data_IF_020701823732
#
_entry.id   IF_020701823732
#
_cell.length_a   1.000
_cell.length_b   1.000
_cell.length_c   1.000
_cell.angle_alpha   90.00
_cell.angle_beta   90.00
_cell.angle_gamma   90.00
#
_symmetry.space_group_name_H-M   'P 1'
#
loop_
_entity.id
_entity.type
_entity.pdbx_description
1 polymer ?
#
# COMPACT_ATOMS: atom_id res chain seq x y z
N UNK A 1 -8.31 36.16 43.62
CA UNK A 1 -7.74 35.09 44.04
C UNK A 1 -8.75 33.92 43.31
N UNK A 2 -8.78 33.33 42.12
CA UNK A 2 -10.01 32.67 41.36
C UNK A 2 -9.05 30.88 41.86
N UNK A 3 -9.71 29.92 42.22
CA UNK A 3 -9.04 28.80 42.11
C UNK A 3 -9.79 28.15 41.35
N UNK A 4 -8.38 27.88 40.52
CA UNK A 4 -8.82 26.54 39.35
C UNK A 4 -9.30 25.05 39.60
N UNK A 5 -10.97 25.00 39.67
CA UNK A 5 -11.34 23.83 39.30
C UNK A 5 -10.70 22.28 39.02
N UNK A 6 -10.17 21.40 39.88
CA UNK A 6 -9.48 19.92 39.36
C UNK A 6 -10.58 19.45 38.79
N UNK A 7 -10.33 19.18 37.88
CA UNK A 7 -10.75 18.10 36.85
C UNK A 7 -10.64 16.80 36.62
N UNK A 8 -11.24 15.99 37.81
CA UNK A 8 -11.06 14.56 38.03
C UNK A 8 -11.29 13.63 36.95
N UNK A 9 -10.25 12.92 36.20
CA UNK A 9 -10.59 12.05 34.87
C UNK A 9 -11.35 11.09 35.83
N UNK A 10 -12.12 10.57 35.01
CA UNK A 10 -12.64 9.60 35.09
C UNK A 10 -11.78 8.10 33.93
N UNK A 11 -11.55 7.15 34.88
CA UNK A 11 -11.47 5.91 34.69
C UNK A 11 -12.01 5.55 33.40
N UNK A 12 -11.48 5.33 32.05
CA UNK A 12 -12.08 4.47 31.15
C UNK A 12 -11.43 3.10 31.50
N UNK A 13 -12.42 2.18 32.11
CA UNK A 13 -12.30 0.69 32.02
C UNK A 13 -12.59 0.42 30.56
N UNK A 14 -11.30 -0.12 30.32
CA UNK A 14 -11.38 -1.73 29.59
C UNK A 14 -10.07 -1.80 29.13
N UNK A 15 -9.04 -1.83 30.46
CA UNK A 15 -7.46 -2.61 30.71
C UNK A 15 -7.86 -3.74 31.57
N UNK A 16 -8.03 -4.66 31.09
CA UNK A 16 -8.04 -5.73 31.51
C UNK A 16 -8.21 -6.84 31.16
N UNK A 17 -7.57 -7.64 30.07
CA UNK A 17 -7.70 -8.96 29.61
C UNK A 17 -6.25 -9.74 28.99
N UNK A 18 -5.22 -10.00 29.81
CA UNK A 18 -3.81 -10.76 29.18
C UNK A 18 -3.95 -12.00 29.82
N UNK A 19 -4.26 -12.84 28.83
CA UNK A 19 -3.54 -14.25 29.77
C UNK A 19 -3.82 -15.03 28.48
N UNK A 20 -2.18 -15.49 28.34
CA UNK A 20 -1.79 -16.59 27.57
C UNK A 20 -2.85 -17.88 27.09
N UNK A 21 -2.59 -18.28 25.99
CA UNK A 21 -2.23 -19.47 25.57
C UNK A 21 -1.51 -19.57 24.53
N UNK A 22 -0.22 -19.73 24.34
CA UNK A 22 0.93 -20.29 24.11
C UNK A 22 0.79 -22.09 23.77
N UNK A 23 -0.05 -22.57 23.17
CA UNK A 23 0.05 -24.28 22.92
C UNK A 23 1.15 -24.50 22.14
N UNK A 24 2.10 -24.88 22.75
CA UNK A 24 2.33 -26.47 22.31
C UNK A 24 2.58 -27.54 21.02
N UNK A 25 2.94 -27.40 20.38
CA UNK A 25 3.11 -28.40 19.65
C UNK A 25 4.52 -28.89 19.17
N UNK A 26 4.76 -30.41 19.87
CA UNK A 26 5.90 -31.25 19.66
C UNK A 26 5.87 -31.58 17.99
N UNK A 27 7.17 -31.80 18.12
CA UNK A 27 7.53 -32.50 17.21
C UNK A 27 7.35 -34.04 16.90
N UNK A 28 7.18 -34.71 15.87
CA UNK A 28 7.65 -36.00 15.54
C UNK A 28 7.41 -36.79 14.24
N UNK A 29 8.88 -37.26 14.17
CA UNK A 29 9.21 -38.00 12.97
C UNK A 29 10.46 -37.88 12.19
N UNK A 30 11.27 -38.67 13.17
CA UNK A 30 11.77 -40.06 12.17
C UNK A 30 12.48 -39.84 11.60
N UNK A 31 14.01 -39.55 11.36
CA UNK A 31 15.08 -41.27 11.30
C UNK A 31 14.69 -41.58 10.04
N UNK A 32 15.58 -41.61 9.01
CA UNK A 32 16.45 -43.04 8.30
C UNK A 32 17.63 -42.39 7.92
N UNK A 33 18.70 -43.09 8.24
CA UNK A 33 19.76 -43.14 8.23
C UNK A 33 20.20 -43.52 6.51
N UNK A 34 21.93 -42.87 5.83
CA UNK A 34 21.75 -43.58 4.94
C UNK A 34 23.19 -42.80 4.20
N UNK A 35 24.59 -43.13 4.78
CA UNK A 35 25.46 -43.23 4.81
C UNK A 35 26.17 -43.25 3.04
N UNK A 36 26.64 -42.55 2.32
CA UNK A 36 27.84 -42.68 1.44
C UNK A 36 29.27 -41.58 0.83
N UNK A 37 30.02 -41.26 1.52
CA UNK A 37 31.37 -41.46 0.91
C UNK A 37 31.62 -40.03 -0.38
N UNK A 38 32.42 -39.06 0.17
CA UNK A 38 34.01 -38.32 -0.70
C UNK A 38 33.51 -37.88 -1.83
N UNK A 39 33.72 -37.20 -2.18
CA UNK A 39 35.39 -36.33 -2.86
C UNK A 39 35.78 -34.90 -2.52
N UNK A 40 36.95 -34.46 -2.27
CA UNK A 40 37.22 -33.25 -2.11
C UNK A 40 37.42 -31.98 -2.90
N UNK A 41 37.75 -30.84 -2.59
CA UNK A 41 38.36 -29.78 -3.51
C UNK A 41 38.70 -28.67 -2.54
N UNK A 42 39.69 -28.49 -2.22
CA UNK A 42 40.24 -26.99 -1.35
C UNK A 42 40.56 -25.90 -2.63
N UNK A 43 40.28 -24.86 -1.71
CA UNK A 43 41.22 -23.45 -2.03
C UNK A 43 40.82 -22.91 -0.89
N UNK A 44 42.08 -22.15 0.03
CA UNK A 44 41.83 -20.86 0.63
C UNK A 44 42.26 -19.81 -0.19
N UNK A 45 42.16 -17.96 -0.01
CA UNK A 45 43.05 -17.35 0.04
C UNK A 45 42.27 -16.33 1.04
N UNK A 46 43.48 -16.31 1.59
CA UNK A 46 43.85 -14.75 2.80
C UNK A 46 42.82 -13.09 1.91
N UNK A 47 42.44 -12.61 2.81
CA UNK A 47 43.18 -11.06 3.20
C UNK A 47 43.97 -10.39 2.72
N UNK A 48 43.48 -8.99 2.78
CA UNK A 48 44.87 -8.01 3.49
C UNK A 48 43.41 -6.18 3.15
N UNK A 49 43.82 -5.53 4.21
CA UNK A 49 43.21 -4.55 4.80
C UNK A 49 44.53 -3.44 4.29
N UNK A 50 44.04 -2.13 4.05
CA UNK A 50 44.06 -0.81 4.95
C UNK A 50 44.38 0.05 3.47
N UNK A 51 44.45 1.44 3.95
CA UNK A 51 43.74 2.52 4.79
C UNK A 51 43.45 3.53 3.78
N UNK A 52 42.57 4.93 4.33
CA UNK A 52 42.07 5.94 3.78
C UNK A 52 42.63 7.61 3.98
N UNK A 53 42.37 8.38 2.73
CA UNK A 53 42.07 10.03 3.46
C UNK A 53 42.63 10.36 1.75
N UNK A 54 42.43 11.88 1.87
CA UNK A 54 41.50 12.76 2.24
C UNK A 54 41.03 13.54 0.92
N UNK A 55 40.01 14.37 0.61
CA UNK A 55 39.34 15.77 0.15
C UNK A 55 39.94 16.18 -0.94
N UNK A 56 39.16 16.76 -1.84
CA UNK A 56 39.87 17.73 -2.93
C UNK A 56 38.49 18.32 -4.17
N UNK A 57 38.29 19.30 -3.82
CA UNK A 57 37.20 19.72 -4.49
C UNK A 57 37.65 20.43 -5.65
N UNK A 58 36.71 20.55 -6.84
CA UNK A 58 36.40 21.49 -7.93
C UNK A 58 35.47 21.01 -8.67
N UNK A 59 34.56 22.14 -8.50
CA UNK A 59 33.69 22.77 -10.16
C UNK A 59 33.87 23.19 -11.14
N UNK A 60 33.59 23.97 -12.13
CA UNK A 60 32.71 23.08 -12.77
C UNK A 60 32.99 22.81 -14.80
N UNK A 61 32.86 21.97 -15.53
CA UNK A 61 32.75 21.69 -16.91
C UNK A 61 31.58 21.98 -17.58
N UNK A 62 30.95 22.53 -18.51
CA UNK A 62 30.07 23.00 -19.54
C UNK A 62 30.50 21.83 -20.26
N UNK A 63 29.16 21.27 -20.43
CA UNK A 63 29.48 20.41 -21.66
C UNK A 63 27.60 20.05 -22.82
N UNK A 64 28.22 20.64 -23.91
CA UNK A 64 26.85 21.28 -24.70
C UNK A 64 26.53 19.55 -24.83
N UNK A 65 25.10 19.20 -24.57
CA UNK A 65 24.58 18.08 -25.12
C UNK A 65 24.60 17.99 -26.41
N UNK A 66 25.57 16.21 -26.54
CA UNK A 66 25.10 15.64 -27.76
C UNK A 66 23.97 14.76 -27.81
N UNK A 67 23.26 15.32 -28.82
CA UNK A 67 21.55 14.70 -28.53
C UNK A 67 21.73 13.38 -29.89
N UNK A 68 21.77 12.12 -28.67
CA UNK A 68 21.57 10.96 -29.28
C UNK A 68 21.07 10.61 -30.46
N UNK A 69 21.18 10.24 -31.67
CA UNK A 69 20.33 9.89 -32.85
C UNK A 69 19.40 9.20 -33.20
N UNK A 70 19.17 8.13 -31.79
CA UNK A 70 17.66 7.72 -31.77
C UNK A 70 17.01 8.34 -30.73
N UNK A 71 17.32 9.66 -30.26
CA UNK A 71 16.35 10.01 -29.47
C UNK A 71 15.61 11.01 -30.60
N UNK A 72 16.12 11.73 -31.42
CA UNK A 72 15.52 12.55 -32.61
C UNK A 72 14.67 11.71 -33.26
N UNK A 73 15.37 10.08 -34.08
CA UNK A 73 14.55 9.58 -34.40
C UNK A 73 12.98 9.38 -34.07
N UNK A 74 12.73 8.97 -32.52
CA UNK A 74 11.68 9.09 -31.58
C UNK A 74 10.54 10.20 -31.57
N UNK A 75 11.70 11.18 -31.63
CA UNK A 75 11.17 12.51 -31.94
C UNK A 75 10.45 12.98 -32.74
N UNK A 76 10.62 12.50 -33.87
CA UNK A 76 10.43 12.59 -35.31
C UNK A 76 9.23 11.65 -35.29
N UNK A 77 9.23 10.37 -34.94
CA UNK A 77 8.28 9.66 -35.09
C UNK A 77 6.81 10.13 -34.31
N UNK A 78 6.83 10.54 -33.18
CA UNK A 78 6.02 10.77 -32.30
C UNK A 78 5.18 12.24 -32.47
N UNK A 79 6.16 13.08 -32.80
CA UNK A 79 5.47 14.55 -33.64
C UNK A 79 4.82 14.18 -34.78
N UNK A 80 5.29 13.07 -35.64
CA UNK A 80 4.63 12.73 -36.79
C UNK A 80 2.98 12.08 -36.71
N UNK A 81 3.05 11.41 -36.08
CA UNK A 81 1.79 10.77 -35.17
C UNK A 81 1.08 11.79 -34.73
N UNK A 82 1.54 12.82 -33.59
CA UNK A 82 0.90 13.36 -33.45
C UNK A 82 -0.08 15.03 -34.19
N UNK A 83 0.86 15.15 -35.40
CA UNK A 83 0.49 15.66 -36.75
C UNK A 83 -0.52 15.38 -37.69
N UNK A 84 -0.67 14.24 -37.65
CA UNK A 84 -1.43 13.27 -38.09
C UNK A 84 -2.66 12.66 -37.22
N UNK A 85 -2.73 12.99 -36.02
CA UNK A 85 -3.62 12.85 -35.01
C UNK A 85 -4.55 14.27 -34.91
N UNK A 86 -3.79 15.93 -34.87
CA UNK A 86 -4.03 16.64 -35.34
C UNK A 86 -4.63 16.87 -36.42
N UNK A 87 -4.04 16.44 -37.50
CA UNK A 87 -4.92 16.75 -39.01
C UNK A 87 -6.35 15.89 -38.99
N UNK A 88 -6.73 14.58 -38.38
CA UNK A 88 -7.68 14.07 -38.27
C UNK A 88 -8.68 14.29 -37.59
N UNK A 89 -7.77 15.42 -36.37
CA UNK A 89 -9.21 15.86 -35.67
C UNK A 89 -9.39 17.24 -36.44
N UNK A 90 -8.89 18.12 -37.37
CA UNK A 90 -9.26 19.10 -37.67
C UNK A 90 -10.55 18.47 -38.60
N UNK A 91 -9.83 17.43 -39.79
CA UNK A 91 -10.79 16.98 -40.60
C UNK A 91 -12.18 16.38 -40.08
N UNK A 92 -12.18 15.95 -38.70
CA UNK A 92 -13.11 15.55 -38.26
C UNK A 92 -13.87 16.44 -37.72
N UNK A 93 -13.41 17.26 -37.26
CA UNK A 93 -14.43 18.79 -36.43
C UNK A 93 -14.90 19.81 -37.85
N UNK A 94 -14.56 19.54 -39.09
CA UNK A 94 -15.03 20.33 -40.22
C UNK A 94 -16.35 19.61 -41.03
N UNK A 95 -16.20 18.00 -40.39
CA UNK A 95 -17.54 17.16 -40.84
C UNK A 95 -18.57 17.29 -39.71
N UNK A 96 -19.13 18.68 -39.23
CA UNK A 96 -19.95 18.96 -38.66
C UNK A 96 -21.66 18.57 -38.63
N UNK A 97 -21.87 17.48 -39.63
CA UNK A 97 -22.72 17.08 -40.58
C UNK A 97 -22.89 15.23 -40.55
N UNK A 98 -23.63 14.43 -39.45
CA UNK A 98 -24.40 13.24 -39.69
C UNK A 98 -23.34 11.95 -39.28
N UNK A 99 -23.51 11.27 -38.81
CA UNK A 99 -22.70 10.38 -38.53
C UNK A 99 -23.64 9.23 -39.37
N UNK A 100 -23.42 8.96 -40.45
CA UNK A 100 -23.51 7.86 -41.67
C UNK A 100 -23.26 6.61 -41.62
N UNK A 101 -23.63 5.80 -41.96
CA UNK A 101 -23.17 4.37 -41.32
C UNK A 101 -21.93 4.47 -42.01
N UNK A 102 -20.92 5.09 -43.11
CA UNK A 102 -19.59 4.93 -43.63
C UNK A 102 -18.63 5.45 -43.01
N UNK A 103 -19.53 6.53 -42.10
CA UNK A 103 -18.09 7.49 -41.11
C UNK A 103 -18.32 6.40 -40.13
N UNK A 104 -18.85 6.22 -39.24
CA UNK A 104 -18.62 4.78 -38.04
C UNK A 104 -18.04 3.86 -39.19
N UNK A 105 -18.28 2.94 -39.80
CA UNK A 105 -17.35 2.39 -40.46
C UNK A 105 -15.86 2.59 -40.37
N UNK A 106 -15.40 3.98 -41.03
CA UNK A 106 -14.32 4.56 -41.17
C UNK A 106 -13.58 4.79 -39.58
N UNK A 107 -14.61 4.77 -38.75
CA UNK A 107 -13.80 5.12 -37.56
C UNK A 107 -13.59 3.66 -36.74
N UNK A 108 -14.56 2.92 -37.17
CA UNK A 108 -14.22 1.78 -36.27
C UNK A 108 -12.75 0.43 -37.35
N UNK A 109 -12.45 0.98 -38.50
CA UNK A 109 -11.47 0.44 -39.27
C UNK A 109 -10.30 1.58 -38.91
N UNK A 110 -10.48 2.40 -38.67
CA UNK A 110 -9.01 3.13 -37.98
C UNK A 110 -8.64 2.95 -36.55
N UNK A 111 -9.90 2.66 -35.70
CA UNK A 111 -9.57 2.38 -34.19
C UNK A 111 -8.89 0.92 -34.15
N UNK A 112 -9.09 -0.22 -35.54
CA UNK A 112 -8.58 -1.51 -35.46
C UNK A 112 -7.44 -1.31 -35.79
N UNK A 113 -6.35 -0.36 -36.91
CA UNK A 113 -5.60 0.27 -37.73
C UNK A 113 -4.59 0.57 -36.19
N UNK A 114 -4.93 1.47 -35.45
CA UNK A 114 -4.48 2.19 -34.15
C UNK A 114 -3.89 0.68 -33.80
N UNK A 115 -5.16 -0.13 -32.91
CA UNK A 115 -4.67 -1.26 -32.33
C UNK A 115 -3.88 -2.08 -33.06
N UNK A 116 -3.44 -2.55 -34.11
CA UNK A 116 -2.54 -2.98 -34.84
C UNK A 116 -1.25 -2.51 -34.57
N UNK A 117 -1.17 -1.49 -34.71
CA UNK A 117 0.21 -0.91 -34.77
C UNK A 117 0.51 -0.62 -32.93
N UNK A 118 -0.88 0.00 -32.13
CA UNK A 118 -0.08 -0.56 -30.57
C UNK A 118 0.03 -1.81 -29.98
N UNK A 119 -0.40 -2.90 -30.52
CA UNK A 119 0.17 -4.12 -30.56
C UNK A 119 1.19 -4.70 -31.30
N UNK A 120 1.36 -3.79 -32.27
CA UNK A 120 2.88 -4.19 -32.93
C UNK A 120 4.17 -3.93 -31.96
N UNK A 121 4.38 -2.44 -31.37
CA UNK A 121 4.64 -1.52 -31.09
C UNK A 121 4.34 -1.75 -29.19
N UNK A 122 3.86 -2.87 -28.60
CA UNK A 122 3.52 -3.02 -27.32
C UNK A 122 4.80 -2.90 -26.30
N UNK A 123 6.18 -3.48 -26.88
CA UNK A 123 6.96 -3.16 -26.10
C UNK A 123 8.12 -2.15 -25.97
N UNK A 124 8.02 -0.85 -27.27
CA UNK A 124 8.42 0.42 -27.22
C UNK A 124 7.67 1.37 -26.33
N UNK A 125 5.62 0.87 -26.24
CA UNK A 125 4.99 1.08 -25.51
C UNK A 125 5.25 1.39 -24.06
N UNK A 126 5.68 -0.16 -23.43
CA UNK A 126 6.07 -0.25 -21.66
C UNK A 126 7.42 0.57 -21.37
N UNK A 127 7.91 0.69 -22.73
CA UNK A 127 9.46 1.31 -22.67
C UNK A 127 9.40 3.04 -22.23
N UNK A 128 8.09 3.82 -22.93
CA UNK A 128 8.19 4.54 -22.80
C UNK A 128 7.11 5.20 -21.62
N UNK A 129 6.44 3.99 -21.24
CA UNK A 129 5.84 4.45 -20.12
C UNK A 129 6.63 3.76 -18.76
N UNK A 130 7.97 3.63 -19.05
CA UNK A 130 8.87 3.35 -17.63
C UNK A 130 9.65 4.54 -17.58
N UNK A 131 9.68 5.06 -18.89
CA UNK A 131 10.46 6.54 -19.12
C UNK A 131 9.80 7.49 -18.59
N UNK A 132 8.48 7.69 -19.15
CA UNK A 132 7.55 9.19 -18.34
C UNK A 132 7.58 8.64 -17.38
N UNK A 133 7.05 7.55 -16.12
CA UNK A 133 7.08 6.96 -14.81
C UNK A 133 8.31 7.95 -14.03
N UNK A 134 9.64 7.31 -14.55
CA UNK A 134 10.77 7.89 -14.66
C UNK A 134 11.19 9.31 -13.76
N UNK A 135 10.83 9.95 -15.34
CA UNK A 135 10.90 11.27 -15.24
C UNK A 135 9.57 11.89 -14.58
N UNK A 136 8.52 11.02 -14.16
CA UNK A 136 7.59 11.99 -13.45
C UNK A 136 7.84 11.68 -11.65
N UNK A 137 8.58 10.54 -11.82
CA UNK A 137 9.14 10.45 -10.44
C UNK A 137 10.51 11.18 -9.77
N UNK A 138 11.29 12.06 -10.72
CA UNK A 138 12.39 12.97 -11.12
C UNK A 138 11.63 14.16 -10.55
N UNK A 139 10.41 14.66 -11.62
CA UNK A 139 9.64 15.67 -11.39
C UNK A 139 9.17 15.58 -9.89
N UNK A 140 8.18 15.08 -9.15
CA UNK A 140 7.95 14.84 -8.13
C UNK A 140 8.59 15.00 -7.17
N UNK A 141 9.76 14.57 -7.04
CA UNK A 141 10.94 14.97 -6.38
C UNK A 141 11.56 16.11 -6.74
N UNK A 142 11.60 16.62 -7.65
CA UNK A 142 12.23 18.38 -7.66
C UNK A 142 11.13 19.19 -7.63
N UNK A 143 9.89 18.89 -7.49
CA UNK A 143 8.94 19.60 -6.90
C UNK A 143 8.45 19.64 -5.43
N UNK A 144 9.16 18.70 -4.71
CA UNK A 144 9.03 18.78 -3.39
C UNK A 144 9.85 19.48 -2.93
N UNK A 145 10.16 20.51 -3.37
CA UNK A 145 10.63 22.17 -3.08
C UNK A 145 10.09 21.80 -1.08
N UNK A 146 11.46 21.88 -0.25
CA UNK A 146 11.20 22.75 1.21
C UNK A 146 10.06 22.61 1.66
N UNK A 147 9.32 21.81 1.75
CA UNK A 147 8.03 21.91 2.95
C UNK A 147 9.01 21.51 4.14
N UNK A 148 8.97 22.25 4.74
CA UNK A 148 9.40 21.80 6.53
C UNK A 148 8.25 21.39 7.29
N UNK A 149 8.60 19.97 6.86
CA UNK A 149 7.43 18.75 7.50
C UNK A 149 7.99 18.71 8.65
N UNK A 150 7.08 19.79 10.18
CA UNK A 150 6.94 19.81 11.10
C UNK A 150 7.11 18.44 12.23
N UNK A 151 8.27 18.60 12.70
CA UNK A 151 7.89 17.32 13.25
C UNK A 151 7.02 16.82 14.53
N UNK A 152 5.90 15.67 14.23
CA UNK A 152 4.88 15.63 15.21
C UNK A 152 5.00 15.79 16.67
N UNK A 153 4.55 16.48 17.29
CA UNK A 153 4.42 17.16 18.48
C UNK A 153 4.43 15.39 19.48
N UNK A 154 5.23 14.93 20.52
CA UNK A 154 5.13 13.75 21.14
C UNK A 154 5.40 13.78 22.60
N UNK A 155 4.00 13.00 23.22
CA UNK A 155 4.32 13.30 24.85
C UNK A 155 4.21 11.59 25.09
N UNK A 156 4.55 11.06 26.32
CA UNK A 156 4.90 10.32 26.84
C UNK A 156 4.12 9.99 28.13
N UNK A 157 3.70 9.00 28.69
CA UNK A 157 3.17 8.98 30.15
C UNK A 157 4.13 7.92 30.77
N UNK A 158 5.26 8.36 31.87
CA UNK A 158 5.60 7.59 32.59
C UNK A 158 6.87 8.40 33.04
N UNK A 159 7.31 8.13 34.62
CA UNK A 159 8.25 9.17 35.07
C UNK A 159 10.08 8.85 34.11
N UNK A 160 10.60 9.88 34.26
CA UNK A 160 12.06 9.53 33.26
C UNK A 160 13.14 9.57 34.68
N UNK A 161 12.61 8.97 35.74
CA UNK A 161 13.61 8.18 36.25
C UNK A 161 14.64 7.06 35.24
N UNK A 162 15.77 7.66 35.36
CA UNK A 162 17.06 6.90 34.80
C UNK A 162 16.92 5.63 35.66
N UNK A 163 16.87 4.57 34.43
CA UNK A 163 16.93 3.04 35.35
C UNK A 163 18.87 2.71 35.65
N UNK A 164 18.99 2.66 37.34
CA UNK A 164 19.99 2.47 37.45
C UNK A 164 19.74 0.41 36.92
N UNK A 165 20.75 -0.23 36.69
CA UNK A 165 21.22 -1.40 36.51
C UNK A 165 20.68 -2.23 35.47
N UNK A 166 20.91 -2.57 34.76
CA UNK A 166 20.76 -3.47 33.25
C UNK A 166 19.34 -4.39 33.53
N UNK A 167 18.41 -5.08 33.38
CA UNK A 167 17.53 -5.27 32.78
C UNK A 167 16.98 -5.12 31.57
N UNK A 168 17.38 -5.57 30.71
CA UNK A 168 16.57 -5.42 29.43
C UNK A 168 14.86 -5.66 28.98
N UNK A 169 14.56 -4.86 30.23
CA UNK A 169 12.71 -4.46 30.50
C UNK A 169 12.56 -3.62 28.77
N UNK A 170 12.53 -4.04 27.54
CA UNK A 170 11.71 -3.76 26.59
C UNK A 170 10.60 -2.61 27.13
N UNK A 171 11.59 -1.43 26.78
CA UNK A 171 10.68 0.10 27.45
C UNK A 171 10.03 0.11 26.09
N UNK A 172 8.47 -0.17 26.11
CA UNK A 172 7.55 0.16 25.61
C UNK A 172 7.11 1.32 25.93
N UNK A 173 7.07 2.46 25.62
CA UNK A 173 6.61 4.35 25.92
C UNK A 173 5.40 3.80 25.88
N UNK A 174 4.49 4.20 26.52
CA UNK A 174 2.83 4.28 26.17
C UNK A 174 2.65 6.29 25.69
N UNK A 175 1.89 6.41 24.95
CA UNK A 175 2.00 8.21 24.71
C UNK A 175 1.09 8.39 23.81
N UNK A 176 1.18 9.93 22.89
CA UNK A 176 0.43 10.60 21.86
C UNK A 176 0.65 10.80 21.31
N UNK A 177 1.03 10.88 19.75
CA UNK A 177 1.36 11.58 18.79
C UNK A 177 0.61 12.37 17.56
N UNK A 178 0.75 14.05 17.58
CA UNK A 178 0.03 14.45 16.85
C UNK A 178 0.98 14.62 16.08
N UNK A 179 -0.09 14.61 14.69
CA UNK A 179 0.34 14.89 13.26
C UNK A 179 -0.45 16.26 12.90
N UNK A 180 0.30 17.04 11.61
CA UNK A 180 0.48 18.28 11.14
C UNK A 180 -1.18 18.62 10.65
N UNK A 181 -1.46 16.72 9.94
CA UNK A 181 -2.33 16.88 9.26
C UNK A 181 -4.01 16.90 10.33
N UNK A 182 -3.62 16.85 11.55
CA UNK A 182 -4.89 16.85 12.40
C UNK A 182 -5.08 15.52 12.98
N UNK A 183 -4.60 14.36 12.40
CA UNK A 183 -4.72 12.57 13.31
C UNK A 183 -3.43 13.25 14.28
N UNK A 184 -4.03 11.55 15.05
CA UNK A 184 -3.31 11.63 16.91
C UNK A 184 -3.21 10.02 16.40
N UNK A 185 -2.28 9.51 17.16
CA UNK A 185 -2.22 8.39 17.10
C UNK A 185 -1.75 8.11 19.15
N UNK A 186 -2.82 6.95 19.93
CA UNK A 186 -2.14 6.91 20.28
C UNK A 186 -2.00 5.50 21.40
N UNK A 187 -0.92 5.14 22.15
CA UNK A 187 -0.82 3.81 22.51
C UNK A 187 0.77 3.75 22.80
N UNK A 188 1.38 2.69 22.42
CA UNK A 188 2.54 2.23 22.68
C UNK A 188 4.00 2.67 21.52
N UNK A 189 4.89 3.00 21.70
CA UNK A 189 6.36 3.28 21.26
C UNK A 189 7.34 2.28 21.32
N UNK A 190 7.69 2.01 19.95
CA UNK A 190 9.49 1.56 20.35
C UNK A 190 10.43 2.25 18.96
N UNK A 191 11.62 2.72 19.88
CA UNK A 191 12.17 3.72 19.08
C UNK A 191 11.67 4.75 18.91
N UNK A 192 10.44 5.25 19.42
CA UNK A 192 9.84 6.61 18.56
C UNK A 192 9.40 6.65 17.67
N UNK A 193 8.44 5.54 16.68
CA UNK A 193 7.40 4.35 16.24
C UNK A 193 6.33 3.66 16.84
N UNK A 194 5.42 4.18 15.93
CA UNK A 194 4.31 3.50 16.76
C UNK A 194 4.36 2.26 16.79
N UNK A 195 4.32 1.51 17.78
CA UNK A 195 4.76 -0.38 17.70
C UNK A 195 3.99 -1.05 19.09
N UNK A 196 3.06 -1.75 18.51
CA UNK A 196 2.78 -2.94 19.82
C UNK A 196 1.00 -2.74 19.72
N UNK A 197 0.18 -2.22 20.50
CA UNK A 197 -1.11 -1.74 20.82
C UNK A 197 -1.32 -0.19 20.53
N UNK A 198 -2.47 0.20 19.86
CA UNK A 198 -2.52 1.42 19.58
C UNK A 198 -3.54 1.67 18.66
N UNK A 199 -4.34 3.27 18.92
CA UNK A 199 -5.39 3.61 18.08
C UNK A 199 -5.12 4.79 17.14
N UNK A 200 -4.87 4.95 16.00
CA UNK A 200 -4.74 6.14 15.23
C UNK A 200 -6.62 6.98 14.80
N UNK A 201 -6.52 8.25 14.82
CA UNK A 201 -7.63 8.74 14.55
C UNK A 201 -7.28 9.61 13.35
N UNK A 202 -7.81 9.35 12.57
CA UNK A 202 -8.28 10.08 11.46
C UNK A 202 -8.81 11.49 11.22
N UNK A 203 -9.01 12.86 11.40
CA UNK A 203 -9.39 13.93 11.28
C UNK A 203 -10.17 13.62 10.90
N UNK A 204 -11.71 13.61 10.63
CA UNK A 204 -13.10 13.71 10.31
C UNK A 204 -13.37 12.32 9.31
N UNK A 205 -12.14 11.08 9.00
CA UNK A 205 -12.22 9.87 8.27
C UNK A 205 -12.57 8.70 8.97
N UNK A 206 -12.12 8.82 10.51
CA UNK A 206 -12.33 7.80 11.46
C UNK A 206 -11.37 7.23 12.02
N UNK A 207 -11.22 5.71 12.81
CA UNK A 207 -10.15 5.55 13.22
C UNK A 207 -9.79 3.85 13.05
N UNK A 208 -8.45 3.96 13.11
CA UNK A 208 -7.98 2.23 13.00
C UNK A 208 -7.35 1.87 14.33
N UNK A 209 -7.74 0.52 15.06
CA UNK A 209 -7.03 0.46 16.44
C UNK A 209 -6.95 -0.90 16.52
N UNK A 210 -5.68 -1.56 16.71
CA UNK A 210 -4.94 -2.06 16.32
C UNK A 210 -3.15 -2.63 16.64
N UNK A 211 -2.75 -3.47 16.21
CA UNK A 211 -1.64 -3.84 16.38
C UNK A 211 -0.78 -2.74 15.33
N UNK A 212 0.27 -2.71 15.82
CA UNK A 212 1.18 -1.75 15.01
C UNK A 212 2.81 -2.39 15.10
N UNK A 213 3.53 -2.31 13.49
CA UNK A 213 4.89 -2.73 13.86
C UNK A 213 5.67 -1.09 12.74
N UNK A 214 6.39 -0.75 13.49
CA UNK A 214 7.64 0.55 12.67
C UNK A 214 6.17 1.53 12.33
N UNK A 215 5.37 1.78 12.81
CA UNK A 215 4.66 2.68 12.36
C UNK A 215 3.09 2.51 11.26
N UNK A 216 3.21 1.38 11.20
CA UNK A 216 2.44 0.52 10.03
C UNK A 216 1.06 -0.45 10.90
N UNK A 217 0.09 -0.56 10.54
CA UNK A 217 -1.14 -1.57 10.82
C UNK A 217 -0.31 -2.95 10.56
N UNK A 218 0.23 -3.99 11.26
CA UNK A 218 0.63 -4.69 11.54
C UNK A 218 0.20 -5.93 12.57
N UNK A 219 -1.00 -6.98 11.84
CA UNK A 219 -1.26 -8.15 12.97
C UNK A 219 -2.84 -7.33 12.97
N UNK A 220 -3.85 -7.50 14.16
CA UNK A 220 -5.09 -7.71 14.09
C UNK A 220 -5.34 -6.17 13.87
N UNK A 221 -6.42 -5.54 13.52
CA UNK A 221 -7.08 -4.61 13.73
C UNK A 221 -8.65 -4.51 12.98
N UNK A 222 -8.84 -2.79 13.47
CA UNK A 222 -10.31 -2.64 13.27
C UNK A 222 -10.39 -1.47 12.61
N UNK A 223 -10.58 -0.96 11.57
CA UNK A 223 -10.63 0.10 10.99
C UNK A 223 -12.35 0.70 10.83
N UNK A 224 -12.74 1.75 11.11
CA UNK A 224 -14.04 1.96 11.35
C UNK A 224 -13.43 3.72 10.14
N UNK A 225 -14.31 3.91 9.46
CA UNK A 225 -15.07 4.55 8.49
C UNK A 225 -16.10 6.24 9.17
N UNK A 226 -15.73 7.26 9.17
CA UNK A 226 -16.82 8.33 8.98
C UNK A 226 -18.38 7.53 8.81
N UNK A 227 -18.31 7.22 7.67
CA UNK A 227 -19.69 6.85 6.83
C UNK A 227 -19.98 5.46 7.50
N UNK A 228 -19.80 4.83 8.26
CA UNK A 228 -20.27 3.52 9.22
C UNK A 228 -19.84 2.81 8.50
N UNK A 229 -18.69 2.19 7.39
CA UNK A 229 -18.35 0.87 6.79
C UNK A 229 -17.19 0.74 7.86
N UNK A 230 -16.48 -0.50 8.01
CA UNK A 230 -16.04 -1.15 9.07
C UNK A 230 -15.15 -2.51 8.63
N UNK A 231 -14.08 -2.40 9.16
CA UNK A 231 -13.15 -3.65 8.26
C UNK A 231 -12.69 -4.17 10.04
N UNK A 232 -12.85 -5.51 9.80
CA UNK A 232 -11.91 -5.83 11.26
C UNK A 232 -11.42 -7.35 10.58
N UNK A 233 -9.84 -7.73 10.81
CA UNK A 233 -9.18 -8.58 10.46
C UNK A 233 -7.71 -8.53 10.37
N UNK A 234 -6.84 -9.06 9.78
CA UNK A 234 -5.73 -8.82 9.65
C UNK A 234 -4.80 -7.89 8.53
N UNK A 235 -4.07 -7.48 9.45
CA UNK A 235 -3.02 -6.09 8.48
C UNK A 235 -2.09 -7.02 8.20
N UNK A 236 -1.26 -6.59 7.62
CA UNK A 236 0.21 -6.91 7.01
C UNK A 236 0.65 -5.15 6.45
N UNK A 237 2.07 -4.91 7.21
CA UNK A 237 2.32 -3.69 6.09
C UNK A 237 1.56 -2.19 5.83
N UNK A 238 0.46 -2.15 6.57
CA UNK A 238 -0.06 -1.27 6.52
C UNK A 238 -1.79 -1.68 5.67
N UNK A 239 -1.68 -2.73 5.03
CA UNK A 239 -2.86 -3.22 3.97
C UNK A 239 -3.72 -4.59 4.70
N UNK A 240 -4.98 -4.37 4.35
CA UNK A 240 -5.53 -5.67 4.83
C UNK A 240 -5.05 -6.92 4.21
N UNK A 241 -4.80 -7.80 4.99
CA UNK A 241 -4.10 -9.35 4.45
C UNK A 241 -4.99 -10.33 5.53
N UNK A 242 -4.63 -11.89 4.96
CA UNK A 242 -5.35 -13.20 5.99
C UNK A 242 -6.71 -13.06 5.96
N UNK A 243 -6.83 -13.39 7.22
CA UNK A 243 -9.12 -13.03 6.92
C UNK A 243 -9.25 -11.83 7.88
N UNK A 244 -10.85 -11.51 7.06
CA UNK A 244 -11.25 -10.23 7.99
C UNK A 244 -12.49 -10.28 7.12
N UNK A 245 -13.25 -9.52 7.68
CA UNK A 245 -14.77 -9.20 7.50
C UNK A 245 -14.87 -7.81 7.30
N UNK A 246 -15.48 -6.93 6.32
CA UNK A 246 -15.47 -5.72 5.74
C UNK A 246 -17.21 -5.39 5.58
N UNK A 247 -17.39 -4.78 6.73
CA UNK A 247 -19.13 -4.15 6.14
C UNK A 247 -19.03 -3.06 5.60
N UNK A 248 -19.63 -3.18 4.94
CA UNK A 248 -20.10 -1.62 3.49
C UNK A 248 -21.12 -0.80 4.82
N UNK A 249 -21.36 0.42 4.88
CA UNK A 249 -22.14 0.88 5.23
C UNK A 249 -23.55 1.16 4.78
N UNK A 250 -23.64 0.59 3.40
CA UNK A 250 -25.00 -0.29 2.78
C UNK A 250 -25.73 -0.95 3.38
N UNK A 251 -24.88 -1.92 4.09
CA UNK A 251 -25.52 -2.63 4.33
C UNK A 251 -24.55 -4.11 3.99
N UNK A 252 -24.13 -4.16 2.78
CA UNK A 252 -23.41 -5.41 2.31
C UNK A 252 -22.33 -5.59 2.83
N UNK A 253 -21.37 -6.94 2.84
CA UNK A 253 -20.97 -7.53 3.64
C UNK A 253 -19.63 -8.76 2.98
N UNK A 254 -18.66 -8.69 3.21
CA UNK A 254 -17.60 -9.58 2.52
C UNK A 254 -17.19 -10.14 3.63
N UNK A 255 -16.64 -11.34 3.84
CA UNK A 255 -15.96 -12.09 5.18
C UNK A 255 -15.11 -13.28 4.15
N UNK A 256 -13.73 -12.89 4.39
CA UNK A 256 -12.78 -14.00 3.65
C UNK A 256 -11.79 -13.52 3.73
N UNK A 257 -10.46 -14.39 3.01
CA UNK A 257 -9.57 -13.75 2.41
C UNK A 257 -9.10 -12.45 1.64
N UNK A 258 -8.02 -12.11 2.64
CA UNK A 258 -7.35 -10.76 1.88
C UNK A 258 -6.31 -11.23 1.39
N UNK A 259 -5.82 -10.27 0.08
CA UNK A 259 -4.09 -9.76 -0.03
C UNK A 259 -4.03 -8.69 -0.69
N UNK A 260 -3.15 -8.15 0.41
CA UNK A 260 -2.77 -6.57 -0.12
C UNK A 260 -3.74 -5.79 -0.65
N UNK A 261 -4.62 -5.43 0.68
CA UNK A 261 -5.99 -4.47 0.43
C UNK A 261 -7.02 -4.72 -0.50
N UNK A 262 -6.87 -6.27 -1.05
CA UNK A 262 -8.38 -6.32 -2.04
C UNK A 262 -8.52 -7.97 -1.11
N UNK A 263 -9.83 -8.43 -1.42
CA UNK A 263 -10.71 -9.57 -1.65
C UNK A 263 -9.92 -10.45 -2.21
N UNK A 264 -9.55 -11.74 -1.91
CA UNK A 264 -8.71 -12.55 -2.48
C UNK A 264 -9.36 -13.83 -1.99
N UNK A 265 -8.46 -15.52 -2.43
CA UNK A 265 -9.06 -16.87 -1.81
C UNK A 265 -10.65 -16.81 -2.12
N UNK A 266 -11.06 -17.61 -0.70
CA UNK A 266 -12.32 -18.01 -0.35
C UNK A 266 -12.90 -17.04 0.33
N UNK A 267 -14.30 -16.71 0.22
CA UNK A 267 -15.09 -15.80 1.24
C UNK A 267 -16.41 -15.90 0.67
N UNK A 268 -16.95 -15.23 1.29
CA UNK A 268 -18.51 -15.08 1.66
C UNK A 268 -19.06 -13.85 1.00
N UNK A 269 -19.99 -13.13 0.31
CA UNK A 269 -20.33 -11.73 -0.11
C UNK A 269 -21.80 -11.72 0.02
N UNK A 270 -22.54 -11.17 1.45
CA UNK A 270 -24.20 -10.86 1.34
C UNK A 270 -24.14 -9.77 1.34
N UNK A 271 -25.42 -9.73 0.60
CA UNK A 271 -25.93 -8.40 0.01
C UNK A 271 -27.02 -8.28 1.04
N UNK A 272 -26.92 -6.31 1.71
CA UNK A 272 -27.89 -5.75 2.27
C UNK A 272 -29.76 -6.88 1.92
N UNK A 273 -30.07 -6.96 0.74
CA UNK A 273 -31.20 -8.06 0.80
C UNK A 273 -31.48 -9.23 1.36
N UNK A 274 -30.36 -9.92 1.80
CA UNK A 274 -30.00 -11.13 2.27
C UNK A 274 -29.45 -12.34 0.98
N UNK A 275 -29.58 -12.06 -0.23
CA UNK A 275 -28.44 -12.89 -0.92
C UNK A 275 -27.39 -12.63 -1.25
N UNK A 276 -27.05 -13.95 -1.22
CA UNK A 276 -25.05 -13.88 -0.68
C UNK A 276 -24.41 -14.94 -1.85
N UNK A 277 -23.22 -14.53 -2.29
CA UNK A 277 -22.53 -15.23 -2.80
C UNK A 277 -21.56 -15.96 -1.78
N UNK A 278 -20.50 -17.02 -2.34
CA UNK A 278 -19.91 -18.13 -1.79
C UNK A 278 -19.02 -18.42 -2.38
N UNK A 279 -17.85 -18.32 -2.63
CA UNK A 279 -16.57 -18.71 -3.44
C UNK A 279 -15.60 -17.95 -3.50
N UNK A 280 -14.99 -18.21 -4.79
CA UNK A 280 -13.36 -17.98 -4.47
C UNK A 280 -13.24 -16.48 -5.26
N UNK A 281 -12.42 -15.51 -4.77
CA UNK A 281 -11.70 -14.09 -5.47
C UNK A 281 -10.85 -14.00 -5.39
N UNK A 282 -10.30 -13.15 -6.39
CA UNK A 282 -9.12 -12.88 -6.96
C UNK A 282 -9.08 -11.41 -7.30
N UNK A 283 -7.95 -10.57 -6.74
CA UNK A 283 -8.11 -9.38 -6.76
C UNK A 283 -9.48 -8.28 -6.87
N UNK A 284 -9.99 -8.50 -5.95
CA UNK A 284 -11.02 -7.86 -5.63
C UNK A 284 -12.34 -8.13 -6.16
N UNK A 285 -12.09 -9.50 -7.30
CA UNK A 285 -13.66 -9.62 -8.36
C UNK A 285 -13.91 -11.26 -7.84
N UNK A 286 -14.86 -11.36 -8.33
CA UNK A 286 -15.53 -13.29 -7.96
C UNK A 286 -14.67 -14.07 -9.07
N UNK A 287 -13.93 -15.10 -8.45
CA UNK A 287 -13.41 -15.92 -9.58
C UNK A 287 -13.52 -17.41 -8.92
N UNK A 288 -12.94 -18.18 -10.20
CA UNK A 288 -13.22 -19.88 -10.29
C UNK A 288 -14.30 -20.28 -9.69
N UNK A 289 -14.55 -21.21 -8.82
CA UNK A 289 -16.33 -21.99 -8.74
C UNK A 289 -16.65 -20.90 -7.40
N UNK A 290 -18.25 -20.81 -7.35
CA UNK A 290 -18.90 -20.05 -6.29
C UNK A 290 -20.66 -20.85 -6.43
N UNK A 291 -21.04 -20.41 -5.36
CA UNK A 291 -22.61 -20.45 -5.30
C UNK A 291 -23.28 -19.12 -4.70
N UNK A 292 -24.17 -18.96 -5.51
CA UNK A 292 -24.96 -18.01 -5.26
C UNK A 292 -26.48 -18.57 -4.50
N UNK A 293 -26.90 -17.90 -3.57
CA UNK A 293 -27.97 -17.44 -3.03
C UNK A 293 -28.65 -16.57 -2.84
N UNK A 294 -29.57 -16.23 -3.69
CA UNK A 294 -31.25 -15.40 -3.93
C UNK A 294 -32.26 -15.43 -2.57
N UNK A 295 -32.05 -14.35 -2.09
CA UNK A 295 -33.67 -14.31 -1.32
C UNK A 295 -34.87 -14.12 -1.85
N UNK A 296 -35.59 -15.27 -1.95
CA UNK A 296 -37.03 -15.50 -2.47
C UNK A 296 -37.81 -14.29 -1.80
N UNK A 297 -38.23 -12.95 -2.02
CA UNK A 297 -40.28 -12.59 -1.59
C UNK A 297 -40.81 -13.48 -1.74
N UNK A 298 -41.59 -14.08 -1.31
CA UNK A 298 -43.18 -14.44 -1.68
C UNK A 298 -43.76 -12.78 -1.89
N UNK A 299 -44.25 -12.70 -2.85
CA UNK A 299 -44.91 -11.10 -2.69
C UNK A 299 -46.26 -11.77 -2.18
N UNK A 300 -46.70 -11.44 -0.52
CA UNK A 300 -48.33 -11.36 0.25
C UNK A 300 -48.94 -10.48 -0.32
#
# INVERSE_FOLDING_TARGET
MEKQAKLTRTQSSLLRSSSNLRSSFQSLSSIVEGEQDLEAGEKEEKQRRKPPKPFGSSSPKSGLTRINPGLAFTMVSLSFLSLSSFFFFVVFSQTDEILTSENLLLALIFVAVALFFASKNIALLNQTVIAIKQICDETTKNFQGRNSKSKPVQWYIGDDSKPEKKVIKRFVKEGVQFYSNGDFYEGEFHKGKCNGSGVYYYFVRGRYEGDWIDGRYDGHGIESWARGSRYKGQYRQGLRHGYGVYRFYTGDCYAGEWFNGQSHGFGVQSCADGSSYVGESRFGVKHGLGSYHFRYTYLS
#
